data_IF_738437084588
#
_entry.id   IF_738437084588
#
_cell.length_a   1.000
_cell.length_b   1.000
_cell.length_c   1.000
_cell.angle_alpha   90.00
_cell.angle_beta   90.00
_cell.angle_gamma   90.00
#
_symmetry.space_group_name_H-M   'P 1'
#
loop_
_entity.id
_entity.type
_entity.pdbx_description
1 polymer ?
#
# COMPACT_ATOMS: atom_id res chain seq x y z
N UNK A 1 8.66 12.34 -6.88
CA UNK A 1 8.73 11.50 -7.52
C UNK A 1 7.25 10.64 -7.78
N UNK A 2 6.87 10.92 -9.12
CA UNK A 2 4.89 10.90 -8.82
C UNK A 2 4.84 9.48 -9.67
N UNK A 3 3.79 8.92 -8.21
CA UNK A 3 2.76 7.92 -8.24
C UNK A 3 1.69 8.04 -9.25
N UNK A 4 1.28 6.88 -10.38
CA UNK A 4 -0.05 6.87 -10.86
C UNK A 4 -0.55 6.02 -10.43
N UNK A 5 -1.90 6.30 -9.63
CA UNK A 5 -2.83 5.02 -9.46
C UNK A 5 -3.94 5.65 -10.31
N UNK A 6 -4.42 4.59 -11.72
CA UNK A 6 -5.42 4.33 -12.25
C UNK A 6 -6.86 3.64 -12.13
N UNK A 7 -8.05 3.98 -12.28
CA UNK A 7 -9.00 3.01 -12.22
C UNK A 7 -10.02 3.35 -13.35
N UNK A 8 -10.80 2.01 -13.11
CA UNK A 8 -11.77 1.94 -14.23
C UNK A 8 -13.40 3.27 -14.47
N UNK A 9 -13.55 3.13 -15.41
CA UNK A 9 -14.82 3.95 -16.11
C UNK A 9 -15.89 4.15 -15.00
N UNK A 10 -16.78 5.09 -14.84
CA UNK A 10 -17.08 5.90 -14.04
C UNK A 10 -17.86 5.27 -12.92
N UNK A 11 -18.22 5.21 -11.96
CA UNK A 11 -18.36 4.44 -10.37
C UNK A 11 -19.74 5.36 -10.37
N UNK A 12 -21.11 5.17 -10.64
CA UNK A 12 -22.38 5.75 -10.13
C UNK A 12 -22.64 6.75 -10.83
N UNK A 13 -22.32 6.93 -12.15
CA UNK A 13 -23.04 8.15 -13.29
C UNK A 13 -22.48 8.98 -13.14
N UNK A 14 -21.18 9.54 -12.48
CA UNK A 14 -20.47 10.78 -12.53
C UNK A 14 -19.80 10.97 -13.59
N UNK A 15 -19.66 12.83 -14.20
CA UNK A 15 -19.30 13.14 -15.33
C UNK A 15 -17.87 12.96 -14.81
N UNK A 16 -17.33 13.22 -14.00
CA UNK A 16 -16.04 12.76 -13.85
C UNK A 16 -15.52 11.17 -12.58
N UNK A 17 -14.87 10.75 -13.42
CA UNK A 17 -14.19 9.45 -12.93
C UNK A 17 -13.03 10.22 -11.77
N UNK A 18 -13.72 9.48 -10.56
CA UNK A 18 -12.87 10.01 -9.38
C UNK A 18 -10.95 9.18 -9.60
N UNK A 19 -11.37 8.12 -10.38
CA UNK A 19 -10.06 7.36 -10.27
C UNK A 19 -8.89 7.96 -11.84
N UNK A 20 -9.51 9.17 -12.15
CA UNK A 20 -8.38 9.93 -13.40
C UNK A 20 -7.56 11.45 -12.58
N UNK A 21 -8.45 11.14 -10.57
CA UNK A 21 -6.95 11.65 -9.71
C UNK A 21 -6.74 10.67 -9.07
N UNK A 22 -5.29 10.73 -8.74
CA UNK A 22 -4.40 10.01 -8.70
C UNK A 22 -4.52 10.11 -7.07
N UNK A 23 -4.15 9.49 -6.04
CA UNK A 23 -3.87 10.07 -4.32
C UNK A 23 -2.78 9.49 -3.98
N UNK A 24 -1.74 10.57 -3.65
CA UNK A 24 -0.39 10.06 -2.83
C UNK A 24 -0.74 9.06 -1.53
N UNK A 25 0.28 8.05 -0.92
CA UNK A 25 -0.08 7.53 -0.08
C UNK A 25 0.40 8.76 1.51
N UNK A 26 -0.22 8.75 2.09
CA UNK A 26 -0.04 9.59 3.12
C UNK A 26 1.14 9.31 4.08
N UNK A 27 0.82 7.43 4.15
CA UNK A 27 2.41 6.97 4.86
C UNK A 27 3.78 7.49 4.79
N UNK A 28 4.48 7.78 5.24
CA UNK A 28 6.04 7.66 5.61
C UNK A 28 6.74 6.59 4.60
N UNK A 29 6.29 6.42 3.60
CA UNK A 29 7.15 4.77 2.41
C UNK A 29 8.08 4.84 2.51
N UNK A 30 9.00 5.70 2.84
CA UNK A 30 10.51 5.78 2.80
C UNK A 30 10.99 5.38 4.07
N UNK A 31 10.91 5.86 5.28
CA UNK A 31 10.78 5.15 6.67
C UNK A 31 10.15 3.93 6.29
N UNK A 32 9.00 3.66 6.24
CA UNK A 32 8.57 2.42 6.11
C UNK A 32 9.91 1.33 5.73
N UNK A 33 10.03 1.34 3.90
CA UNK A 33 10.80 0.69 3.42
C UNK A 33 12.52 0.64 4.26
N UNK A 34 12.75 1.30 4.77
CA UNK A 34 14.33 1.66 5.72
C UNK A 34 13.59 0.46 7.10
N UNK A 35 13.10 0.53 7.49
CA UNK A 35 12.10 -0.07 8.27
C UNK A 35 12.33 -1.30 8.62
N UNK A 36 11.35 -1.83 7.26
CA UNK A 36 11.36 -3.50 6.79
C UNK A 36 13.20 -3.95 6.74
N UNK A 37 13.95 -3.03 5.76
CA UNK A 37 15.21 -3.43 5.43
C UNK A 37 16.41 -3.36 6.41
N UNK A 38 15.89 -2.60 7.74
CA UNK A 38 16.66 -2.60 8.93
C UNK A 38 16.84 -4.17 9.56
N UNK A 39 14.84 -4.60 9.01
CA UNK A 39 14.93 -6.15 10.37
C UNK A 39 15.15 -7.63 9.65
N UNK A 40 15.97 -7.21 8.16
CA UNK A 40 16.45 -7.95 7.54
C UNK A 40 15.90 -8.44 6.11
N UNK A 41 14.42 -7.59 5.58
CA UNK A 41 13.24 -8.66 5.24
C UNK A 41 13.41 -7.59 4.05
N UNK A 42 13.61 -8.39 2.43
CA UNK A 42 13.60 -7.14 0.97
C UNK A 42 12.25 -5.88 0.92
N UNK A 43 12.45 -4.97 1.11
CA UNK A 43 11.05 -4.29 0.61
C UNK A 43 11.51 -3.32 -0.46
N UNK A 44 10.73 -2.54 -1.55
CA UNK A 44 10.68 -1.16 -2.10
C UNK A 44 9.61 -0.17 -2.13
N UNK A 45 9.31 0.45 -2.38
CA UNK A 45 8.80 1.14 -3.24
C UNK A 45 7.97 0.75 -4.70
N UNK A 46 6.38 0.39 -4.24
CA UNK A 46 5.70 0.35 -5.64
C UNK A 46 5.37 1.83 -6.01
N UNK A 47 5.09 1.84 -6.51
CA UNK A 47 4.82 3.20 -7.91
C UNK A 47 3.44 2.91 -8.22
N UNK A 48 2.80 1.53 -8.64
CA UNK A 48 1.49 1.10 -9.23
C UNK A 48 1.28 0.09 -7.90
N UNK A 49 -0.34 0.13 -7.67
CA UNK A 49 -0.71 -0.99 -7.02
C UNK A 49 -2.09 -1.76 -8.05
N UNK A 50 -1.52 -1.71 -8.98
CA UNK A 50 -2.33 -2.57 -10.37
C UNK A 50 -3.45 -1.98 -10.37
N UNK A 51 -4.10 -2.91 -11.06
CA UNK A 51 -5.72 -2.10 -11.69
C UNK A 51 -6.55 -3.29 -10.95
N UNK A 52 -6.32 -3.79 -9.83
CA UNK A 52 -7.80 -4.46 -9.53
C UNK A 52 -7.57 -4.44 -8.01
N UNK A 53 -8.65 -4.85 -7.20
CA UNK A 53 -9.38 -4.65 -5.82
C UNK A 53 -8.15 -4.03 -4.76
N UNK A 54 -7.08 -4.29 -5.10
CA UNK A 54 -6.09 -3.83 -3.73
C UNK A 54 -6.07 -2.57 -4.39
N UNK A 55 -5.97 -1.60 -5.46
CA UNK A 55 -5.82 -0.53 -5.87
C UNK A 55 -7.38 -0.10 -6.03
N UNK A 56 -8.55 -0.52 -5.84
CA UNK A 56 -10.02 -0.15 -5.49
C UNK A 56 -9.74 0.46 -4.21
N UNK A 57 -9.55 -0.50 -2.97
CA UNK A 57 -9.32 -0.21 -1.92
C UNK A 57 -8.59 0.92 -1.07
N UNK A 58 -7.68 0.85 -1.61
CA UNK A 58 -6.61 2.08 -1.88
C UNK A 58 -6.81 3.41 -2.03
N UNK A 59 -7.35 3.27 -3.18
CA UNK A 59 -7.69 4.48 -3.66
C UNK A 59 -9.06 4.72 -3.01
N UNK A 60 -10.31 4.60 -2.57
CA UNK A 60 -11.06 4.83 -1.45
C UNK A 60 -11.09 4.93 -0.34
N UNK A 61 -10.05 4.77 0.42
CA UNK A 61 -9.07 4.72 1.84
C UNK A 61 -8.88 6.58 1.54
N UNK A 62 -7.93 6.26 0.30
CA UNK A 62 -7.29 7.95 -0.10
C UNK A 62 -8.06 9.00 -0.02
N UNK A 63 -9.46 8.52 -1.10
CA UNK A 63 -10.32 9.08 -1.43
C UNK A 63 -10.85 9.99 -0.29
N UNK A 64 -11.06 9.05 0.94
CA UNK A 64 -12.18 8.95 1.97
C UNK A 64 -11.21 10.11 2.84
N UNK A 65 -9.83 9.54 3.35
CA UNK A 65 -9.00 10.77 4.22
C UNK A 65 -8.57 11.88 3.48
N UNK A 66 -9.13 12.17 2.14
CA UNK A 66 -9.00 13.60 1.86
C UNK A 66 -10.16 14.41 1.87
N UNK A 67 -11.31 14.02 2.11
CA UNK A 67 -12.48 14.59 1.92
C UNK A 67 -13.14 14.52 3.51
N UNK A 68 -12.32 13.60 4.46
CA UNK A 68 -12.75 13.81 6.05
C UNK A 68 -12.18 14.85 6.68
N UNK A 69 -13.41 15.16 7.64
CA UNK A 69 -13.27 16.78 8.27
C UNK A 69 -11.97 16.39 10.02
N UNK A 70 -11.74 15.07 9.99
CA UNK A 70 -10.63 14.71 10.63
C UNK A 70 -9.38 13.82 9.73
N UNK A 71 -8.50 14.59 9.23
CA UNK A 71 -7.47 13.80 8.51
C UNK A 71 -6.76 12.57 9.00
N UNK A 72 -6.43 11.39 8.08
CA UNK A 72 -5.66 10.46 9.11
C UNK A 72 -4.79 10.04 7.82
N UNK A 73 -3.24 9.10 8.50
CA UNK A 73 -2.15 8.56 7.33
C UNK A 73 -3.08 7.76 7.03
N UNK A 74 -3.42 7.13 5.72
CA UNK A 74 -3.32 5.90 4.49
C UNK A 74 -2.52 5.95 3.53
N UNK A 75 -2.11 4.77 3.14
CA UNK A 75 -1.82 3.86 2.12
C UNK A 75 -1.95 2.45 2.03
N UNK A 76 -1.26 1.62 0.79
CA UNK A 76 -0.95 0.26 0.85
C UNK A 76 0.27 -0.34 0.95
N UNK A 77 0.33 -1.62 1.21
CA UNK A 77 1.39 -2.49 1.47
C UNK A 77 0.80 -3.60 0.37
N UNK A 78 1.52 -4.01 -0.32
CA UNK A 78 0.99 -5.29 -1.08
C UNK A 78 2.74 -6.27 -0.38
N UNK A 79 2.25 -7.81 -0.56
CA UNK A 79 3.31 -8.66 0.10
C UNK A 79 3.59 -9.41 -0.52
N UNK A 80 4.47 -10.19 -0.83
CA UNK A 80 4.52 -11.40 -1.64
C UNK A 80 3.49 -12.95 -1.61
N UNK A 81 3.89 -13.74 -1.89
CA UNK A 81 3.11 -14.84 -1.45
C UNK A 81 3.93 -15.04 -0.57
N UNK A 82 3.50 -16.27 0.36
CA UNK A 82 4.29 -16.93 1.21
C UNK A 82 4.52 -18.54 0.58
N UNK A 83 5.29 -19.06 1.30
CA UNK A 83 6.33 -19.95 0.55
C UNK A 83 4.96 -21.37 0.60
N UNK A 84 3.82 -21.14 1.38
CA UNK A 84 3.07 -22.59 1.54
C UNK A 84 2.04 -22.18 0.31
N UNK A 85 2.06 -21.27 -0.47
CA UNK A 85 1.03 -21.05 -1.48
C UNK A 85 1.70 -21.24 -3.02
N UNK A 86 2.86 -21.09 -3.03
CA UNK A 86 3.71 -21.71 -3.89
C UNK A 86 4.40 -23.12 -4.03
N UNK A 87 3.82 -23.71 -2.85
CA UNK A 87 4.59 -25.72 -3.20
C UNK A 87 4.24 -26.28 -4.64
N UNK A 88 5.50 -26.50 -5.14
CA UNK A 88 5.25 -26.85 -6.69
C UNK A 88 5.00 -25.71 -7.61
N UNK A 89 5.14 -24.78 -7.47
CA UNK A 89 5.94 -23.63 -8.55
C UNK A 89 6.45 -22.85 -8.49
N UNK A 90 7.48 -22.22 -9.52
CA UNK A 90 8.04 -21.50 -9.43
C UNK A 90 7.81 -20.20 -9.52
N UNK A 91 7.18 -19.53 -8.13
CA UNK A 91 6.44 -18.25 -7.86
C UNK A 91 7.70 -17.60 -6.71
N UNK A 92 7.87 -16.21 -6.42
CA UNK A 92 9.09 -15.65 -5.80
C UNK A 92 7.77 -15.46 -4.35
N UNK A 93 8.43 -16.43 -3.14
CA UNK A 93 7.79 -16.35 -1.80
C UNK A 93 8.61 -15.84 -1.16
N UNK A 94 8.47 -15.55 -0.10
CA UNK A 94 8.75 -15.19 1.42
C UNK A 94 8.30 -15.93 2.64
N UNK A 95 9.17 -16.32 3.63
CA UNK A 95 8.46 -17.15 5.13
C UNK A 95 7.26 -16.27 5.51
N UNK A 96 6.57 -16.70 5.89
CA UNK A 96 5.39 -15.81 6.38
C UNK A 96 5.68 -15.03 7.45
N UNK A 97 6.97 -15.51 8.49
CA UNK A 97 7.06 -15.36 9.73
C UNK A 97 8.19 -13.40 9.43
N UNK A 98 8.34 -13.45 8.15
CA UNK A 98 9.24 -12.97 7.43
C UNK A 98 8.57 -11.67 7.01
N UNK A 99 6.97 -11.95 6.63
CA UNK A 99 6.34 -11.07 6.05
C UNK A 99 5.87 -10.43 7.28
N UNK A 100 5.37 -10.87 8.62
CA UNK A 100 5.01 -10.95 9.43
C UNK A 100 6.19 -9.56 9.89
N UNK A 101 7.06 -10.09 10.51
CA UNK A 101 8.36 -8.73 10.77
C UNK A 101 8.12 -7.61 10.31
N UNK A 102 8.17 -7.78 8.83
CA UNK A 102 8.54 -6.61 8.10
C UNK A 102 7.11 -5.95 8.54
N UNK A 103 5.86 -6.41 8.19
CA UNK A 103 4.50 -5.42 8.59
C UNK A 103 4.90 -4.97 10.10
N UNK A 104 5.23 -5.55 10.94
CA UNK A 104 5.32 -4.67 12.44
C UNK A 104 6.29 -4.08 12.25
N UNK A 105 7.34 -3.76 11.37
CA UNK A 105 8.39 -2.83 11.92
C UNK A 105 7.91 -1.76 10.72
N UNK A 106 6.98 -1.89 9.52
CA UNK A 106 6.34 -0.34 8.67
C UNK A 106 5.55 -0.23 9.33
N UNK A 107 4.83 -0.99 10.32
CA UNK A 107 3.29 -0.61 10.77
C UNK A 107 3.86 0.63 12.69
N UNK A 108 4.89 -0.17 13.36
CA UNK A 108 5.93 0.46 13.85
C UNK A 108 5.96 2.34 13.40
N UNK A 109 6.70 2.03 12.17
CA UNK A 109 7.04 3.49 11.55
C UNK A 109 5.34 4.76 11.61
N UNK A 110 4.74 4.17 11.49
CA UNK A 110 3.27 4.49 11.11
C UNK A 110 3.10 4.92 12.45
N UNK A 111 2.74 3.97 13.61
CA UNK A 111 2.29 4.52 14.59
C UNK A 111 3.20 5.72 15.17
N UNK A 112 4.50 5.77 15.19
CA UNK A 112 5.75 6.58 15.60
C UNK A 112 5.23 8.42 14.50
N UNK A 113 4.97 8.00 13.13
CA UNK A 113 4.42 9.36 12.56
C UNK A 113 2.84 9.61 13.24
N UNK A 114 2.33 9.24 14.02
CA UNK A 114 1.13 10.16 14.30
C UNK A 114 0.93 10.25 15.74
N UNK A 115 2.00 9.97 16.51
CA UNK A 115 2.08 10.09 17.79
C UNK A 115 2.92 11.72 17.87
N UNK A 116 3.85 11.95 16.67
CA UNK A 116 4.34 13.23 16.47
C UNK A 116 3.57 14.20 16.30
#
# INVERSE_FOLDING_TARGET
MKILVTGFAPFGGKTINASWEAYFSTLPVRKIVEAIEAVGVPAQISNSAGTYVCNHVMYRLLHEANTAEMPFLTGFIHVPYCEEQVTGKDNPALPLQDICIGLEAGVRVVVEAVLE
#
